data_IF_683991543862
#
_entry.id   IF_683991543862
#
_cell.length_a   1.000
_cell.length_b   1.000
_cell.length_c   1.000
_cell.angle_alpha   90.00
_cell.angle_beta   90.00
_cell.angle_gamma   90.00
#
_symmetry.space_group_name_H-M   'P 1'
#
loop_
_entity.id
_entity.type
_entity.pdbx_description
1 polymer ?
#
# COMPACT_ATOMS: atom_id res chain seq x y z
N UNK A 1 0.66 -33.46 -16.39
CA UNK A 1 1.21 -32.53 -14.63
C UNK A 1 0.64 -30.71 -15.03
N UNK A 2 1.08 -30.30 -16.44
CA UNK A 2 1.16 -28.62 -16.46
C UNK A 2 -0.44 -28.19 -16.25
N UNK A 3 -1.43 -29.06 -17.14
CA UNK A 3 -2.70 -28.28 -16.77
C UNK A 3 -3.74 -28.37 -15.28
N UNK A 4 -2.90 -29.13 -14.36
CA UNK A 4 -3.60 -28.70 -12.43
C UNK A 4 -2.67 -27.62 -12.04
N UNK A 5 -1.71 -27.22 -12.69
CA UNK A 5 -0.75 -26.07 -11.65
C UNK A 5 -1.56 -24.80 -12.94
N UNK A 6 -1.90 -24.83 -13.75
CA UNK A 6 -2.44 -23.32 -15.10
C UNK A 6 -4.06 -22.92 -13.83
N UNK A 7 -4.51 -24.16 -13.59
CA UNK A 7 -5.92 -24.26 -13.15
C UNK A 7 -5.85 -23.69 -11.70
N UNK A 8 -4.96 -24.45 -10.65
CA UNK A 8 -5.08 -23.95 -8.95
C UNK A 8 -4.51 -22.76 -9.34
N UNK A 9 -3.38 -21.92 -10.51
CA UNK A 9 -3.16 -20.53 -10.73
C UNK A 9 -4.60 -19.18 -10.54
N UNK A 10 -5.07 -19.89 -12.08
CA UNK A 10 -6.68 -19.32 -12.28
C UNK A 10 -7.07 -19.29 -10.82
N UNK A 11 -7.68 -20.05 -10.29
CA UNK A 11 -8.24 -20.30 -8.95
C UNK A 11 -8.29 -18.97 -7.84
N UNK A 12 -6.55 -19.05 -7.43
CA UNK A 12 -6.03 -17.98 -6.44
C UNK A 12 -6.33 -17.13 -6.93
N UNK A 13 -6.26 -16.45 -8.83
CA UNK A 13 -6.26 -15.11 -8.87
C UNK A 13 -7.77 -14.77 -9.09
N UNK A 14 -8.67 -15.57 -9.12
CA UNK A 14 -10.42 -16.00 -8.87
C UNK A 14 -10.78 -15.00 -7.23
N UNK A 15 -10.10 -15.94 -6.57
CA UNK A 15 -10.35 -15.95 -5.12
C UNK A 15 -9.34 -14.48 -4.30
N UNK A 16 -8.36 -14.08 -5.01
CA UNK A 16 -7.83 -12.94 -4.80
C UNK A 16 -8.88 -11.63 -4.64
N UNK A 17 -9.77 -11.89 -6.34
CA UNK A 17 -10.34 -10.47 -7.07
C UNK A 17 -11.69 -10.48 -6.28
N UNK A 18 -12.26 -11.77 -5.64
CA UNK A 18 -13.32 -11.82 -4.80
C UNK A 18 -13.19 -11.27 -3.21
N UNK A 19 -11.86 -11.83 -3.02
CA UNK A 19 -11.38 -10.75 -1.41
C UNK A 19 -11.59 -9.43 -1.62
N UNK A 20 -10.65 -9.09 -2.34
CA UNK A 20 -10.63 -7.33 -3.03
C UNK A 20 -12.17 -6.93 -3.13
N UNK A 21 -12.98 -7.28 -3.63
CA UNK A 21 -14.36 -6.85 -3.48
C UNK A 21 -14.89 -6.52 -2.28
N UNK A 22 -14.52 -7.85 -1.44
CA UNK A 22 -15.42 -8.19 -0.19
C UNK A 22 -14.78 -6.98 0.49
N UNK A 23 -13.49 -6.78 0.58
CA UNK A 23 -12.86 -6.02 1.28
C UNK A 23 -13.33 -4.31 0.91
N UNK A 24 -13.16 -4.47 -0.38
CA UNK A 24 -13.78 -2.88 -0.87
C UNK A 24 -14.95 -2.76 -0.26
N UNK A 25 -16.19 -3.23 -0.20
CA UNK A 25 -17.35 -2.96 0.38
C UNK A 25 -17.47 -2.71 1.35
N UNK A 26 -16.61 -3.63 2.22
CA UNK A 26 -16.64 -3.41 3.99
C UNK A 26 -15.88 -2.50 4.17
N UNK A 27 -14.85 -1.94 4.05
CA UNK A 27 -14.25 -0.01 3.87
C UNK A 27 -15.33 0.86 3.12
N UNK A 28 -15.85 0.67 2.27
CA UNK A 28 -16.70 1.54 1.92
C UNK A 28 -17.97 1.60 2.93
N UNK A 29 -18.62 0.04 3.61
CA UNK A 29 -19.57 0.27 4.17
C UNK A 29 -19.32 1.09 5.95
N UNK A 30 -17.99 0.60 6.38
CA UNK A 30 -17.25 1.67 7.19
C UNK A 30 -17.05 3.00 7.29
N UNK A 31 -16.62 3.48 5.98
CA UNK A 31 -16.81 4.48 5.30
C UNK A 31 -18.16 5.24 5.33
N UNK A 32 -18.94 5.12 4.98
CA UNK A 32 -20.49 5.55 4.64
C UNK A 32 -21.44 4.97 6.44
N UNK A 33 -20.94 4.29 7.20
CA UNK A 33 -21.51 4.54 8.38
C UNK A 33 -21.12 5.04 9.58
N UNK A 34 -19.77 5.12 9.91
CA UNK A 34 -18.85 5.66 10.77
C UNK A 34 -17.54 6.02 10.38
N UNK A 35 -18.01 7.04 9.70
CA UNK A 35 -16.43 8.10 9.01
C UNK A 35 -15.34 8.36 10.01
N UNK A 36 -16.03 8.63 11.44
CA UNK A 36 -14.80 9.31 12.15
C UNK A 36 -14.16 8.38 12.73
N UNK A 37 -14.73 7.11 13.49
CA UNK A 37 -14.17 5.62 14.00
C UNK A 37 -13.40 5.09 13.19
N UNK A 38 -13.47 5.28 11.27
CA UNK A 38 -12.53 5.00 10.40
C UNK A 38 -11.52 5.57 10.22
N UNK A 39 -11.86 7.03 10.29
CA UNK A 39 -10.43 8.44 9.87
C UNK A 39 -9.53 7.91 11.02
N UNK A 40 -10.34 7.90 12.52
CA UNK A 40 -9.32 7.77 13.79
C UNK A 40 -8.31 6.53 13.69
N UNK A 41 -9.31 5.33 13.48
CA UNK A 41 -8.64 4.27 13.22
C UNK A 41 -7.48 3.91 11.95
N UNK A 42 -7.53 4.53 11.09
CA UNK A 42 -6.65 4.78 10.18
C UNK A 42 -5.37 6.00 10.41
N UNK A 43 -5.60 6.82 11.22
CA UNK A 43 -4.59 8.06 11.66
C UNK A 43 -3.95 6.92 12.59
N UNK A 44 -4.30 7.16 13.57
CA UNK A 44 -3.75 6.33 15.01
C UNK A 44 -3.06 4.49 14.57
N UNK A 45 -3.53 3.93 12.98
CA UNK A 45 -2.73 3.09 12.80
C UNK A 45 -1.32 3.31 11.98
N UNK A 46 -1.36 4.55 11.71
CA UNK A 46 0.29 4.78 10.66
C UNK A 46 -0.09 3.83 9.66
N UNK A 47 -1.40 3.70 8.92
CA UNK A 47 -1.83 3.51 7.76
C UNK A 47 -1.26 4.47 6.62
N UNK A 48 -1.65 5.46 7.01
CA UNK A 48 -1.14 6.69 5.55
C UNK A 48 0.20 6.47 5.45
N UNK A 49 0.86 6.89 6.48
CA UNK A 49 2.43 7.35 6.16
C UNK A 49 3.05 5.79 5.56
N UNK A 50 2.67 4.78 6.12
CA UNK A 50 3.18 3.62 5.63
C UNK A 50 2.61 3.27 3.92
N UNK A 51 1.28 4.08 3.78
CA UNK A 51 0.84 3.66 2.01
C UNK A 51 1.68 4.73 1.86
N UNK A 52 2.15 5.87 2.11
CA UNK A 52 2.72 7.00 1.48
C UNK A 52 4.36 5.98 0.78
N UNK A 53 5.10 5.10 1.63
CA UNK A 53 6.42 5.07 1.75
C UNK A 53 6.50 4.11 0.74
N UNK A 54 5.63 2.56 0.91
CA UNK A 54 5.05 2.26 -0.16
C UNK A 54 4.62 2.75 -1.58
N UNK A 55 4.17 3.59 -1.65
CA UNK A 55 3.96 4.20 -2.71
C UNK A 55 5.86 4.78 -3.51
N UNK A 56 6.03 5.41 -2.82
CA UNK A 56 7.54 5.31 -3.12
C UNK A 56 8.37 4.61 -3.45
N UNK A 57 8.38 3.69 -2.58
CA UNK A 57 8.90 2.45 -2.81
C UNK A 57 8.88 1.88 -4.37
N UNK A 58 7.62 1.53 -4.41
CA UNK A 58 7.49 0.67 -5.64
C UNK A 58 7.03 1.57 -7.03
N UNK A 59 6.98 3.24 -6.74
CA UNK A 59 7.14 4.09 -7.57
C UNK A 59 8.89 4.40 -7.87
N UNK A 60 9.82 4.02 -6.90
CA UNK A 60 11.46 4.69 -7.01
C UNK A 60 11.93 3.12 -7.40
N UNK A 61 11.43 1.80 -7.82
CA UNK A 61 11.87 0.41 -8.22
C UNK A 61 11.50 0.57 -9.76
N UNK A 62 9.90 0.93 -9.86
CA UNK A 62 9.53 0.74 -11.62
C UNK A 62 10.16 1.74 -11.83
N UNK A 63 10.45 3.22 -11.71
CA UNK A 63 10.99 3.94 -12.78
C UNK A 63 12.46 3.70 -13.06
N UNK A 64 13.16 3.05 -12.15
CA UNK A 64 14.75 2.55 -12.08
C UNK A 64 14.77 1.28 -13.06
N UNK A 65 13.93 0.19 -12.92
CA UNK A 65 13.29 -0.89 -13.70
C UNK A 65 13.57 -0.58 -15.32
N UNK A 66 12.50 0.98 -15.66
CA UNK A 66 12.47 1.15 -16.74
C UNK A 66 13.51 2.44 -17.39
N UNK A 67 14.17 2.70 -16.38
CA UNK A 67 15.45 3.46 -16.96
C UNK A 67 14.53 4.92 -17.48
N UNK A 68 13.27 5.32 -16.36
CA UNK A 68 12.72 6.19 -16.48
C UNK A 68 12.90 7.44 -15.62
N UNK A 69 13.55 6.99 -14.51
CA UNK A 69 13.71 8.08 -13.74
C UNK A 69 15.58 8.06 -13.31
N UNK A 70 16.04 9.11 -12.96
CA UNK A 70 17.86 9.84 -12.69
C UNK A 70 17.90 8.94 -11.48
N UNK A 71 19.20 8.45 -11.24
CA UNK A 71 19.36 7.98 -9.94
C UNK A 71 19.05 8.72 -8.85
N UNK A 72 19.45 9.95 -8.86
CA UNK A 72 19.04 11.09 -8.25
C UNK A 72 17.45 11.56 -7.59
N UNK A 73 16.49 11.22 -8.49
CA UNK A 73 15.55 10.87 -8.30
C UNK A 73 14.39 9.76 -7.37
N UNK A 74 15.75 8.67 -7.97
CA UNK A 74 15.10 7.39 -7.29
C UNK A 74 15.78 7.43 -5.38
N UNK A 75 16.34 8.13 -5.65
CA UNK A 75 17.36 8.25 -4.14
C UNK A 75 16.36 9.35 -3.30
N UNK A 76 15.83 10.35 -4.00
CA UNK A 76 14.73 11.14 -3.12
C UNK A 76 13.45 10.12 -2.67
N UNK A 77 12.82 9.47 -3.14
CA UNK A 77 11.77 8.71 -2.94
C UNK A 77 12.45 7.55 -2.33
N UNK A 78 13.57 7.20 -2.29
CA UNK A 78 14.03 6.19 -0.97
C UNK A 78 14.14 7.01 0.52
N UNK A 79 14.61 8.11 0.00
CA UNK A 79 15.05 8.89 1.54
C UNK A 79 13.49 9.31 2.01
N UNK A 80 12.74 9.69 1.02
CA UNK A 80 11.06 9.97 1.81
C UNK A 80 10.46 8.77 1.60
N UNK A 81 10.57 7.50 1.65
CA UNK A 81 10.15 6.28 1.70
C UNK A 81 10.51 5.98 3.62
N UNK A 82 11.88 6.42 3.64
CA UNK A 82 12.16 5.97 4.75
C UNK A 82 12.14 6.80 6.10
N UNK A 83 11.96 7.93 5.43
CA UNK A 83 11.26 8.88 6.97
C UNK A 83 9.76 8.40 6.97
N UNK A 84 9.36 8.11 6.19
CA UNK A 84 7.71 7.82 6.63
C UNK A 84 7.40 6.45 6.81
N UNK A 85 8.71 5.42 6.65
CA UNK A 85 8.33 4.06 7.44
C UNK A 85 9.12 4.45 8.55
N UNK A 86 10.15 4.97 9.02
CA UNK A 86 11.00 4.84 10.48
C UNK A 86 11.06 6.43 11.30
N UNK A 87 11.04 7.10 10.91
CA UNK A 87 11.63 8.31 11.33
C UNK A 87 10.60 9.31 12.07
N UNK A 88 9.04 9.12 10.49
CA UNK A 88 8.23 10.16 10.60
C UNK A 88 7.17 9.63 12.20
N UNK A 89 7.28 8.22 12.59
CA UNK A 89 6.91 7.98 13.93
C UNK A 89 7.20 8.89 14.92
N UNK A 90 8.45 8.79 15.25
CA UNK A 90 9.24 9.75 16.07
C UNK A 90 8.87 11.21 16.00
N UNK A 91 8.66 11.84 14.89
CA UNK A 91 8.60 13.15 14.61
C UNK A 91 6.90 14.25 15.29
N UNK A 92 6.20 13.12 14.24
CA UNK A 92 4.75 13.38 14.02
C UNK A 92 3.96 12.24 14.49
N UNK A 93 4.07 11.66 15.78
CA UNK A 93 3.36 10.51 16.55
C UNK A 93 1.94 11.11 16.30
N UNK A 94 1.28 12.15 15.99
CA UNK A 94 0.02 12.31 15.43
C UNK A 94 -0.52 11.94 14.47
N UNK A 95 0.10 11.52 13.39
CA UNK A 95 -0.26 10.69 12.01
C UNK A 95 0.31 9.49 11.65
N UNK A 96 0.32 8.36 13.10
CA UNK A 96 1.44 6.95 13.19
C UNK A 96 0.14 6.51 14.09
#
# INVERSE_FOLDING_TARGET
>A
METTKKQKMSNLMVGLVILGMLLGTYILYMLTKQPEVFWDRIVYSGFIPRVISWFCLLGSVYGLARRRFSPLVVAMFMVISFFFAYIGYFLIPEIY
#
